data_IF_458579257545
#
_entry.id   IF_458579257545
#
_cell.length_a   1.000
_cell.length_b   1.000
_cell.length_c   1.000
_cell.angle_alpha   90.00
_cell.angle_beta   90.00
_cell.angle_gamma   90.00
#
_symmetry.space_group_name_H-M   'P 1'
#
loop_
_entity.id
_entity.type
_entity.pdbx_description
1 polymer ?
#
# COMPACT_ATOMS: atom_id res chain seq x y z
N UNK A 1 3.71 -17.46 2.47
CA UNK A 1 3.30 -15.94 2.65
C UNK A 1 2.95 -15.23 3.95
N UNK A 2 3.61 -14.42 4.81
CA UNK A 2 2.42 -13.73 6.13
C UNK A 2 2.19 -12.97 5.56
N UNK A 3 1.29 -12.32 6.90
CA UNK A 3 0.10 -11.15 6.75
C UNK A 3 1.11 -10.03 6.47
N UNK A 4 2.33 -9.67 7.55
CA UNK A 4 2.91 -8.50 7.15
C UNK A 4 4.50 -8.37 6.12
N UNK A 5 4.41 -9.56 5.22
CA UNK A 5 5.25 -9.48 4.17
C UNK A 5 5.05 -8.50 3.56
N UNK A 6 6.15 -8.24 2.73
CA UNK A 6 6.43 -7.27 1.43
C UNK A 6 5.54 -7.30 0.58
N UNK A 7 5.03 -8.01 -0.02
CA UNK A 7 4.37 -8.22 -1.28
C UNK A 7 3.00 -7.96 -0.85
N UNK A 8 2.29 -8.76 0.26
CA UNK A 8 1.33 -8.73 0.98
C UNK A 8 0.86 -7.06 1.15
N UNK A 9 1.66 -6.26 1.98
CA UNK A 9 1.47 -4.97 2.22
C UNK A 9 1.24 -4.28 0.88
N UNK A 10 2.56 -4.23 -0.18
CA UNK A 10 2.18 -3.57 -1.47
C UNK A 10 0.77 -4.14 -2.11
N UNK A 11 0.67 -5.33 -1.99
CA UNK A 11 -0.90 -5.40 -2.95
C UNK A 11 -1.71 -5.08 -2.39
N UNK A 12 -1.78 -4.91 -0.88
CA UNK A 12 -3.53 -4.48 0.12
C UNK A 12 -3.26 -3.29 -0.03
N UNK A 13 -1.86 -2.09 -0.55
CA UNK A 13 -2.33 -0.70 -0.60
C UNK A 13 -2.20 -0.35 -2.16
N UNK A 14 -1.84 -0.92 -2.97
CA UNK A 14 -1.99 -0.54 -4.34
C UNK A 14 -3.56 -1.27 -4.96
N UNK A 15 -4.06 -2.04 -4.49
CA UNK A 15 -5.01 -2.38 -4.46
C UNK A 15 -6.25 -1.54 -3.86
N UNK A 16 -5.98 -1.10 -2.69
CA UNK A 16 -7.06 -0.17 -2.12
C UNK A 16 -7.08 1.59 -2.96
N UNK A 17 -5.84 2.12 -2.96
CA UNK A 17 -5.58 2.91 -4.04
C UNK A 17 -6.49 2.49 -5.48
N UNK A 18 -6.49 1.67 -5.62
CA UNK A 18 -7.11 1.37 -7.43
C UNK A 18 -8.87 0.59 -7.18
N UNK A 19 -9.08 0.32 -6.30
CA UNK A 19 -10.57 0.33 -5.69
C UNK A 19 -11.60 1.90 -5.69
N UNK A 20 -10.09 2.69 -4.57
CA UNK A 20 -11.01 4.17 -5.17
C UNK A 20 -10.45 4.79 -6.09
N UNK A 21 -9.92 4.46 -7.14
CA UNK A 21 -9.98 4.84 -8.08
C UNK A 21 -11.45 4.39 -9.51
N UNK A 22 -11.38 3.42 -9.24
CA UNK A 22 -12.23 3.15 -10.16
C UNK A 22 -13.87 3.08 -9.49
N UNK A 23 -13.93 3.12 -8.21
CA UNK A 23 -15.60 3.73 -7.63
C UNK A 23 -15.80 5.17 -7.26
N UNK A 24 -14.29 5.91 -7.92
CA UNK A 24 -14.48 7.44 -7.78
C UNK A 24 -14.67 7.97 -6.64
N UNK A 25 -14.28 7.25 -5.67
CA UNK A 25 -14.66 7.61 -3.72
C UNK A 25 -13.09 7.99 -3.39
N UNK A 26 -12.92 8.76 -2.47
CA UNK A 26 -11.76 9.55 -2.00
C UNK A 26 -11.07 8.56 -0.85
N UNK A 27 -9.98 8.75 -1.28
CA UNK A 27 -8.84 7.50 -0.26
C UNK A 27 -8.77 8.66 1.08
N UNK A 28 -9.02 7.66 2.08
CA UNK A 28 -8.80 8.01 3.46
C UNK A 28 -7.34 7.48 3.93
N UNK A 29 -6.79 8.73 4.84
CA UNK A 29 -5.79 8.55 5.37
C UNK A 29 -5.28 7.08 6.63
N UNK A 30 -6.75 7.28 6.66
CA UNK A 30 -6.77 6.20 8.19
C UNK A 30 -6.67 4.54 7.23
N UNK A 31 -6.84 4.31 6.11
CA UNK A 31 -6.22 2.92 5.43
C UNK A 31 -5.41 3.04 4.77
N UNK A 32 -4.39 4.06 5.48
CA UNK A 32 -3.15 3.91 4.54
C UNK A 32 -1.85 3.98 5.02
N UNK A 33 -2.70 4.09 6.67
CA UNK A 33 -1.26 4.21 8.04
C UNK A 33 -0.81 2.93 8.83
N UNK A 34 0.55 3.02 8.75
CA UNK A 34 0.85 2.11 9.44
C UNK A 34 0.47 0.87 10.00
N UNK A 35 -1.13 1.71 10.94
CA UNK A 35 -1.83 0.43 11.84
C UNK A 35 -3.13 0.50 11.57
N UNK A 36 -3.45 0.32 10.31
CA UNK A 36 -5.07 0.43 9.66
C UNK A 36 -5.68 -0.75 9.87
N UNK A 37 -6.86 -1.05 9.28
CA UNK A 37 -7.77 -2.39 8.77
C UNK A 37 -6.84 -3.10 8.14
N UNK A 38 -6.52 -2.96 7.33
CA UNK A 38 -5.54 -3.94 5.93
C UNK A 38 -4.33 -4.25 6.75
N UNK A 39 -3.63 -3.97 7.38
CA UNK A 39 -2.32 -4.14 7.98
C UNK A 39 -1.97 -3.13 9.08
N UNK A 40 -0.86 -4.10 9.76
CA UNK A 40 -0.45 -3.33 10.99
C UNK A 40 1.13 -3.53 11.26
N UNK A 41 2.04 -2.55 10.86
CA UNK A 41 3.31 -2.84 10.83
C UNK A 41 4.05 -1.72 11.61
N UNK A 42 5.48 -2.34 11.52
CA UNK A 42 6.20 -1.16 12.43
C UNK A 42 6.60 0.02 11.80
N UNK A 43 6.12 1.50 12.32
CA UNK A 43 6.51 2.59 11.15
C UNK A 43 7.56 2.94 10.57
N UNK A 44 8.64 2.39 10.51
CA UNK A 44 9.70 2.53 9.67
C UNK A 44 9.61 1.58 8.70
N UNK A 45 8.91 0.14 8.77
CA UNK A 45 9.04 -0.46 7.68
C UNK A 45 7.74 0.20 6.42
N UNK A 46 6.96 0.56 7.23
CA UNK A 46 5.55 1.73 6.34
C UNK A 46 6.17 2.52 5.63
N UNK A 47 7.13 3.49 6.41
CA UNK A 47 7.84 4.69 5.98
C UNK A 47 9.02 4.33 4.76
N UNK A 48 9.08 2.61 4.59
CA UNK A 48 10.31 2.24 3.49
C UNK A 48 9.13 2.25 2.39
N UNK A 49 8.01 1.34 2.70
CA UNK A 49 7.56 0.68 1.60
C UNK A 49 7.11 1.85 0.82
N UNK A 50 6.16 2.91 1.47
CA UNK A 50 5.57 3.66 0.98
C UNK A 50 6.44 4.82 -0.10
N UNK A 51 7.77 5.07 0.82
CA UNK A 51 8.73 5.99 -0.10
C UNK A 51 8.82 5.47 -1.13
N UNK A 52 9.47 3.52 -1.58
CA UNK A 52 9.96 3.13 -2.55
C UNK A 52 8.76 3.00 -3.55
N UNK A 53 7.52 2.97 -2.71
CA UNK A 53 6.66 2.59 -4.29
C UNK A 53 6.46 3.96 -4.53
N UNK A 54 6.43 5.37 -4.03
CA UNK A 54 6.31 6.17 -4.88
C UNK A 54 7.60 6.37 -5.90
N UNK A 55 8.87 6.26 -5.49
CA UNK A 55 10.42 6.22 -6.29
C UNK A 55 10.54 5.27 -7.55
N UNK A 56 9.43 4.51 -7.20
CA UNK A 56 9.22 3.21 -8.38
C UNK A 56 7.81 3.71 -9.57
N UNK A 57 7.42 4.73 -9.01
CA UNK A 57 6.54 5.43 -9.70
C UNK A 57 5.44 4.22 -9.86
N UNK A 58 5.12 3.80 -8.70
CA UNK A 58 3.63 2.82 -8.53
C UNK A 58 2.52 3.24 -8.01
N UNK A 59 2.87 4.34 -7.10
CA UNK A 59 1.99 5.54 -6.42
C UNK A 59 2.16 7.30 -6.40
N UNK A 60 1.49 7.61 -6.33
CA UNK A 60 2.26 9.25 -6.71
C UNK A 60 0.97 10.19 -5.64
N UNK A 61 1.40 10.94 -5.62
CA UNK A 61 0.77 12.25 -4.73
C UNK A 61 1.28 11.94 -2.90
N UNK A 62 2.19 11.62 -2.56
CA UNK A 62 2.63 11.47 -1.63
C UNK A 62 3.54 12.72 -1.04
N UNK A 63 3.36 13.79 0.20
CA UNK A 63 4.59 14.06 0.57
C UNK A 63 5.29 13.72 1.70
N UNK A 64 6.19 14.05 1.89
CA UNK A 64 7.75 13.74 2.75
C UNK A 64 8.28 14.33 3.94
N UNK A 65 8.21 14.21 4.93
CA UNK A 65 8.92 14.82 5.56
C UNK A 65 9.87 14.30 6.70
N UNK A 66 10.97 14.71 5.80
CA UNK A 66 12.81 14.35 6.95
C UNK A 66 12.56 14.23 8.10
N UNK A 67 12.87 13.14 9.09
CA UNK A 67 12.55 13.41 10.03
C UNK A 67 14.70 12.89 11.13
N UNK A 68 15.12 13.89 12.00
CA UNK A 68 15.75 13.59 12.29
C UNK A 68 16.26 11.92 12.99
N UNK A 69 17.22 11.19 12.58
CA UNK A 69 17.38 9.42 12.90
C UNK A 69 16.80 8.90 12.53
N UNK A 70 15.54 9.30 11.56
CA UNK A 70 14.62 8.33 10.52
C UNK A 70 15.63 7.60 9.49
N UNK A 71 15.69 6.58 9.15
CA UNK A 71 16.19 5.73 7.65
C UNK A 71 15.39 6.62 6.69
N UNK A 72 14.43 6.63 6.66
CA UNK A 72 13.24 6.90 5.45
C UNK A 72 12.37 8.20 5.82
N UNK A 73 12.16 9.16 5.44
CA UNK A 73 11.00 10.26 5.48
C UNK A 73 9.75 9.54 5.85
N UNK A 74 9.01 10.87 6.43
CA UNK A 74 7.91 9.90 6.99
C UNK A 74 6.90 10.76 5.93
N UNK A 75 6.18 9.76 5.46
CA UNK A 75 4.83 10.09 4.81
C UNK A 75 3.83 10.72 4.74
N UNK A 76 3.38 11.70 4.50
CA UNK A 76 2.17 12.69 4.90
C UNK A 76 1.58 12.95 3.76
N UNK A 77 0.32 13.36 3.73
CA UNK A 77 -0.78 14.03 2.99
C UNK A 77 -1.07 12.36 1.99
N UNK A 78 -1.62 11.75 3.31
CA UNK A 78 -2.16 10.10 2.72
C UNK A 78 -2.95 10.09 1.72
N UNK A 79 -4.08 10.91 1.93
CA UNK A 79 -5.41 11.17 1.55
C UNK A 79 -5.10 11.85 -0.27
N UNK A 80 -4.19 12.47 -0.37
CA UNK A 80 -3.73 12.75 -1.97
C UNK A 80 -2.70 11.54 -2.38
N UNK A 81 -2.33 10.41 -2.30
CA UNK A 81 -2.05 9.47 -2.53
C UNK A 81 -2.86 8.49 -3.43
N UNK A 82 -2.26 8.06 -5.06
CA UNK A 82 -3.19 7.87 -5.67
C UNK A 82 -2.07 6.96 -6.24
N UNK A 83 -2.69 5.37 -7.44
CA UNK A 83 -2.15 4.83 -8.40
C UNK A 83 -2.03 5.26 -9.23
N UNK A 84 -0.47 5.21 -9.65
CA UNK A 84 -0.15 4.75 -11.51
C UNK A 84 -0.39 4.25 -12.20
N UNK A 85 -0.30 4.47 -13.48
CA UNK A 85 -0.70 3.47 -14.61
C UNK A 85 0.27 2.13 -14.09
N UNK A 86 1.62 2.43 -13.86
CA UNK A 86 2.64 1.55 -13.52
C UNK A 86 2.48 0.79 -12.66
N UNK A 87 1.94 1.34 -11.88
CA UNK A 87 1.34 1.07 -10.20
C UNK A 87 -0.09 -0.40 -10.57
N UNK A 88 -0.76 -0.10 -11.61
CA UNK A 88 -2.05 -1.09 -12.02
C UNK A 88 -1.15 -1.84 -12.72
N UNK A 89 -0.42 -1.82 -13.77
CA UNK A 89 0.08 -3.38 -14.10
C UNK A 89 1.04 -3.50 -13.21
N UNK A 90 1.72 -3.37 -12.58
CA UNK A 90 2.72 -3.96 -11.31
C UNK A 90 1.23 -5.24 -10.04
N UNK A 91 0.15 -4.30 -9.99
CA UNK A 91 -1.08 -4.95 -9.57
C UNK A 91 -1.72 -6.34 -10.19
N UNK A 92 -1.48 -6.22 -11.44
CA UNK A 92 -2.65 -6.97 -12.25
C UNK A 92 -1.76 -8.12 -12.75
N UNK A 93 -0.51 -7.60 -13.04
CA UNK A 93 0.50 -8.86 -14.11
C UNK A 93 1.53 -9.70 -13.12
N UNK A 94 2.01 -8.41 -12.26
CA UNK A 94 3.30 -10.10 -11.12
C UNK A 94 2.92 -10.49 -10.73
N UNK A 95 3.81 -12.05 -10.81
CA UNK A 95 3.28 -13.06 -9.94
C UNK A 95 3.43 -12.88 -8.34
N UNK A 96 4.24 -12.05 -8.23
CA UNK A 96 4.19 -12.05 -6.52
C UNK A 96 2.41 -11.01 -6.20
N UNK A 97 2.02 -10.24 -7.12
CA UNK A 97 0.89 -9.61 -6.67
C UNK A 97 -0.14 -11.17 -6.71
N UNK A 98 -0.07 -11.48 -7.98
CA UNK A 98 -1.10 -12.72 -7.85
C UNK A 98 -0.85 -13.75 -6.48
N UNK A 99 0.02 -14.00 -6.29
CA UNK A 99 0.54 -15.01 -5.12
C UNK A 99 0.09 -14.18 -3.65
N UNK A 100 0.08 -12.83 -3.33
CA UNK A 100 -0.44 -12.05 -2.44
C UNK A 100 -1.56 -12.06 -2.62
N UNK A 101 -2.55 -11.98 -3.39
CA UNK A 101 -3.80 -11.77 -3.38
C UNK A 101 -4.57 -12.93 -2.93
N UNK A 102 -3.88 -14.68 -3.58
CA UNK A 102 -4.31 -15.51 -3.28
C UNK A 102 -4.26 -15.67 -1.77
N UNK A 103 -2.93 -15.80 -1.26
CA UNK A 103 -2.45 -15.64 0.35
C UNK A 103 -3.85 -14.73 1.45
N UNK A 104 -4.41 -13.86 0.52
CA UNK A 104 -5.48 -13.08 1.37
C UNK A 104 -6.51 -13.62 1.31
N UNK A 105 -7.09 -13.61 -0.17
CA UNK A 105 -8.01 -14.77 0.32
C UNK A 105 -7.98 -15.94 0.65
N UNK A 106 -7.38 -16.99 1.13
CA UNK A 106 -6.99 -17.95 2.05
C UNK A 106 -7.06 -17.68 3.57
N UNK A 107 -6.66 -16.44 3.53
CA UNK A 107 -6.59 -16.37 5.37
C UNK A 107 -7.78 -15.55 5.32
N UNK A 108 -8.38 -16.29 6.58
CA UNK A 108 -9.71 -15.77 6.96
C UNK A 108 -9.69 -14.86 7.67
N UNK A 109 -8.59 -14.74 8.85
CA UNK A 109 -8.61 -13.27 9.35
C UNK A 109 -8.08 -12.15 8.65
N UNK A 110 -7.88 -11.97 7.94
CA UNK A 110 -7.42 -11.22 6.95
C UNK A 110 -8.03 -10.50 6.03
N UNK A 111 -9.01 -9.28 6.11
CA UNK A 111 -10.45 -8.70 5.80
C UNK A 111 -9.49 -7.99 4.43
N UNK A 112 -10.06 -8.66 3.15
CA UNK A 112 -9.89 -8.03 2.24
C UNK A 112 -10.81 -6.84 1.59
N UNK A 113 -11.04 -5.97 1.29
CA UNK A 113 -11.72 -4.95 0.97
C UNK A 113 -11.82 -5.17 -0.61
N UNK A 114 -11.12 -6.15 -1.55
CA UNK A 114 -11.35 -6.36 -2.86
C UNK A 114 -12.16 -7.39 -3.37
N UNK A 115 -12.77 -8.05 -2.42
CA UNK A 115 -13.44 -9.55 -2.86
C UNK A 115 -14.79 -9.24 -2.84
#
# INVERSE_FOLDING_TARGET
MAKDDYHVIVYQVLSYLYQCLKKGIPVEAKNLEHNCKYFQINKNYWAYILYHLQEMNFIEGLGFIDIDGADYPLPVDLECCRITPMGIEYLCDNSFMAKAQRFIKEAKDIISPFV
#
